data_IF_078245731658
#
_entry.id   IF_078245731658
#
_cell.length_a   1.000
_cell.length_b   1.000
_cell.length_c   1.000
_cell.angle_alpha   90.00
_cell.angle_beta   90.00
_cell.angle_gamma   90.00
#
_symmetry.space_group_name_H-M   'P 1'
#
loop_
_entity.id
_entity.type
_entity.pdbx_description
1 polymer ?
#
# COMPACT_ATOMS: atom_id res chain seq x y z
N UNK A 1 25.99 4.11 -1.94
CA UNK A 1 25.32 5.21 -2.28
C UNK A 1 24.77 5.55 -1.22
N UNK A 2 24.54 6.40 -0.27
CA UNK A 2 23.91 6.69 0.52
C UNK A 2 22.22 7.26 0.19
N UNK A 3 21.10 6.39 0.57
CA UNK A 3 19.85 6.36 0.78
C UNK A 3 19.36 7.83 1.13
N UNK A 4 19.30 9.32 1.17
CA UNK A 4 19.62 10.28 1.93
C UNK A 4 18.08 10.64 1.79
N UNK A 5 17.49 11.01 2.36
CA UNK A 5 16.05 11.85 2.90
C UNK A 5 15.24 12.31 1.47
N UNK A 6 16.04 12.72 0.37
CA UNK A 6 15.39 12.96 -0.75
C UNK A 6 14.50 11.47 -1.06
N UNK A 7 15.31 10.44 -1.46
CA UNK A 7 14.70 9.45 -1.46
C UNK A 7 13.10 9.03 -0.69
N UNK A 8 13.53 9.46 0.63
CA UNK A 8 11.87 8.84 1.01
C UNK A 8 11.06 9.97 0.57
N UNK A 9 11.31 11.35 0.30
CA UNK A 9 10.27 12.34 0.33
C UNK A 9 9.73 11.93 -1.57
N UNK A 10 10.51 11.78 -2.56
CA UNK A 10 10.38 10.66 -3.41
C UNK A 10 9.19 9.76 -3.52
N UNK A 11 9.50 8.90 -2.66
CA UNK A 11 8.13 7.56 -2.12
C UNK A 11 6.78 8.34 -1.88
N UNK A 12 7.09 9.45 -0.76
CA UNK A 12 5.87 9.85 -0.50
C UNK A 12 5.02 10.75 -1.69
N UNK A 13 5.95 11.48 -2.14
CA UNK A 13 5.18 12.51 -3.50
C UNK A 13 4.74 11.20 -4.48
N UNK A 14 5.05 10.10 -5.18
CA UNK A 14 4.69 9.18 -5.67
C UNK A 14 3.65 8.18 -5.25
N UNK A 15 3.57 8.15 -3.88
CA UNK A 15 2.21 7.47 -2.84
C UNK A 15 1.14 8.45 -2.87
N UNK A 16 1.60 9.63 -3.05
CA UNK A 16 0.08 10.86 -2.85
C UNK A 16 -0.43 11.15 -4.55
N UNK A 17 0.30 10.88 -5.54
CA UNK A 17 0.58 10.96 -6.68
C UNK A 17 -0.68 9.50 -6.91
N UNK A 18 -0.18 8.57 -6.63
CA UNK A 18 -0.67 7.26 -6.95
C UNK A 18 -2.11 7.61 -6.14
N UNK A 19 -2.51 8.09 -5.01
CA UNK A 19 -3.89 8.45 -4.50
C UNK A 19 -4.75 9.01 -5.29
N UNK A 20 -4.11 9.97 -5.60
CA UNK A 20 -4.96 10.53 -6.83
C UNK A 20 -5.70 10.05 -7.85
N UNK A 21 -4.82 9.47 -8.71
CA UNK A 21 -4.94 8.90 -10.07
C UNK A 21 -5.89 7.74 -9.73
N UNK A 22 -5.77 7.14 -8.47
CA UNK A 22 -6.72 5.88 -8.15
C UNK A 22 -7.67 6.42 -7.72
N UNK A 23 -8.38 7.80 -7.20
CA UNK A 23 -9.35 8.22 -7.01
C UNK A 23 -10.00 8.89 -8.08
N UNK A 24 -9.41 9.13 -9.58
CA UNK A 24 -9.40 9.52 -10.39
C UNK A 24 -9.62 8.36 -11.44
N UNK A 25 -10.05 7.12 -11.17
CA UNK A 25 -9.66 5.89 -11.88
C UNK A 25 -8.95 6.01 -12.50
N UNK A 26 -7.51 5.91 -12.68
CA UNK A 26 -6.84 6.23 -13.38
C UNK A 26 -5.65 4.83 -13.00
N UNK A 27 -6.37 3.76 -12.57
CA UNK A 27 -5.53 2.56 -11.92
C UNK A 27 -4.35 1.75 -12.45
N UNK A 28 -4.20 1.88 -13.32
CA UNK A 28 -3.08 1.41 -14.11
C UNK A 28 -1.60 2.60 -13.81
N UNK A 29 -1.88 3.56 -13.82
CA UNK A 29 -0.74 4.84 -13.87
C UNK A 29 -0.81 5.03 -12.41
N UNK A 30 -1.87 4.73 -11.44
CA UNK A 30 -1.75 4.70 -10.26
C UNK A 30 -1.02 3.47 -9.24
N UNK A 31 -1.26 2.18 -10.38
CA UNK A 31 -0.25 0.86 -10.18
C UNK A 31 1.30 0.62 -10.04
N UNK A 32 1.28 1.59 -11.22
CA UNK A 32 3.06 2.24 -11.42
C UNK A 32 3.57 2.84 -10.77
N UNK A 33 2.60 4.27 -9.88
CA UNK A 33 3.31 4.77 -8.82
C UNK A 33 3.51 4.37 -7.89
N UNK A 34 2.59 3.50 -7.40
CA UNK A 34 3.08 2.60 -6.00
C UNK A 34 4.65 1.82 -5.93
N UNK A 35 3.91 1.14 -7.45
CA UNK A 35 5.30 0.28 -7.54
C UNK A 35 6.96 1.06 -7.39
N UNK A 36 6.34 2.11 -8.30
CA UNK A 36 7.52 3.18 -7.58
C UNK A 36 8.22 3.69 -6.26
N UNK A 37 7.31 3.55 -5.86
CA UNK A 37 7.04 3.94 -4.21
C UNK A 37 7.53 2.83 -3.82
N UNK A 38 7.16 1.67 -3.68
CA UNK A 38 7.58 0.38 -3.09
C UNK A 38 8.58 0.18 -3.46
N UNK A 39 9.13 0.40 -4.43
CA UNK A 39 10.86 0.04 -4.78
C UNK A 39 11.88 0.90 -3.95
N UNK A 40 11.38 1.86 -3.60
CA UNK A 40 12.25 3.04 -2.36
C UNK A 40 12.24 2.64 -0.92
N UNK A 41 10.75 2.79 -0.38
CA UNK A 41 10.54 1.97 0.30
C UNK A 41 11.28 0.62 0.95
N UNK A 42 11.00 -0.55 -0.13
CA UNK A 42 11.69 -1.46 0.32
C UNK A 42 13.37 -1.53 0.30
N UNK A 43 13.84 -0.72 -0.84
CA UNK A 43 15.50 -0.35 -0.46
C UNK A 43 16.13 0.35 0.70
N UNK A 44 14.76 1.57 0.85
CA UNK A 44 15.22 2.62 2.53
C UNK A 44 14.89 1.85 3.62
N UNK A 45 13.62 0.91 3.74
CA UNK A 45 13.46 0.60 5.43
C UNK A 45 13.04 -1.03 5.28
N UNK A 46 13.20 -2.01 3.96
CA UNK A 46 13.33 -3.35 4.28
C UNK A 46 11.32 -3.61 3.84
N UNK A 47 11.60 -5.03 3.78
CA UNK A 47 10.09 -5.30 3.61
C UNK A 47 9.12 -5.04 4.67
N UNK A 48 9.58 -5.45 6.35
CA UNK A 48 9.02 -6.01 7.21
C UNK A 48 8.51 -4.00 8.01
N UNK A 49 8.71 -3.27 6.84
CA UNK A 49 8.30 -1.37 7.48
C UNK A 49 6.82 -1.67 7.42
N UNK A 50 6.29 -0.48 8.04
CA UNK A 50 4.97 -0.13 7.97
C UNK A 50 4.49 0.36 6.90
N UNK A 51 5.45 1.30 6.35
CA UNK A 51 5.27 2.24 5.03
C UNK A 51 5.20 0.80 3.88
N UNK A 52 5.81 0.37 3.77
CA UNK A 52 5.75 -1.39 2.72
C UNK A 52 4.81 -1.72 3.08
N UNK A 53 4.08 -2.19 4.02
CA UNK A 53 2.82 -2.55 4.10
C UNK A 53 1.46 -1.57 4.03
N UNK A 54 1.91 -0.24 4.17
CA UNK A 54 0.78 0.54 4.02
C UNK A 54 1.03 1.01 2.46
N UNK A 55 1.60 1.03 1.80
CA UNK A 55 1.74 0.77 0.54
C UNK A 55 1.13 0.08 -0.67
N UNK A 56 1.59 -1.27 -0.07
CA UNK A 56 1.07 -2.60 -0.87
C UNK A 56 -0.49 -2.81 -0.62
N UNK A 57 -1.09 -1.95 0.99
CA UNK A 57 -2.65 -1.90 1.07
C UNK A 57 -3.33 -1.03 0.33
N UNK A 58 -2.90 0.14 -0.30
CA UNK A 58 -2.99 0.82 -1.56
C UNK A 58 -3.39 0.25 -2.90
N UNK A 59 -1.77 -0.41 -2.84
CA UNK A 59 -2.10 -1.16 -4.14
C UNK A 59 -3.53 -2.91 -4.67
N UNK A 60 -3.60 -3.42 -3.03
CA UNK A 60 -4.44 -3.44 -3.17
C UNK A 60 -6.18 -3.32 -3.19
N UNK A 61 -6.74 -1.90 -2.88
CA UNK A 61 -7.47 -1.12 -3.23
C UNK A 61 -7.25 -1.21 -4.34
N UNK A 62 -6.34 -0.83 -5.32
CA UNK A 62 -6.24 -0.63 -6.75
C UNK A 62 -6.78 -1.63 -7.56
N UNK A 63 -6.67 -2.74 -7.44
CA UNK A 63 -7.20 -4.14 -7.67
C UNK A 63 -8.12 -4.31 -7.23
N UNK A 64 -8.72 -4.18 -6.13
CA UNK A 64 -10.11 -4.56 -5.30
C UNK A 64 -11.13 -3.55 -6.04
N UNK A 65 -11.02 -2.09 -6.97
CA UNK A 65 -11.65 -1.36 -8.04
C UNK A 65 -11.32 -1.47 -9.36
N UNK A 66 -10.08 -2.61 -9.68
CA UNK A 66 -10.00 -3.78 -10.88
C UNK A 66 -11.06 -4.44 -11.22
N UNK A 67 -11.75 -4.73 -9.99
CA UNK A 67 -12.32 -6.16 -9.47
C UNK A 67 -11.12 -7.32 -9.38
N UNK A 68 -10.17 -7.12 -9.34
CA UNK A 68 -9.56 -8.53 -9.04
C UNK A 68 -9.28 -8.88 -7.55
N UNK A 69 -10.51 -9.19 -6.85
CA UNK A 69 -10.72 -9.53 -5.69
C UNK A 69 -9.75 -10.34 -5.12
N UNK A 70 -9.42 -11.60 -5.70
CA UNK A 70 -8.53 -12.28 -4.86
C UNK A 70 -7.19 -11.55 -4.90
N UNK A 71 -6.62 -11.47 -5.92
CA UNK A 71 -5.13 -10.43 -5.38
C UNK A 71 -4.98 -9.81 -4.45
N UNK A 72 -5.77 -8.80 -4.45
CA UNK A 72 -6.48 -7.97 -3.27
C UNK A 72 -6.00 -8.16 -2.06
N UNK A 73 -7.03 -9.24 -2.17
CA UNK A 73 -6.94 -10.55 -0.44
C UNK A 73 -5.92 -10.36 -0.08
N UNK A 74 -5.35 -11.13 -0.59
CA UNK A 74 -3.92 -11.82 -0.59
C UNK A 74 -2.77 -11.23 -0.30
N UNK A 75 -2.62 -9.68 -0.96
CA UNK A 75 -1.95 -7.95 -0.74
C UNK A 75 -2.23 -7.69 1.02
N UNK A 76 -4.12 -7.79 0.78
CA UNK A 76 -4.33 -6.89 2.52
C UNK A 76 -3.87 -7.81 3.57
N UNK A 77 -3.68 -9.34 3.54
CA UNK A 77 -3.67 -10.63 4.76
C UNK A 77 -2.03 -9.96 4.73
N UNK A 78 -1.12 -10.24 3.68
CA UNK A 78 0.29 -9.84 3.65
C UNK A 78 0.50 -8.69 4.56
N UNK A 79 -0.12 -7.38 4.43
CA UNK A 79 0.23 -6.32 4.86
C UNK A 79 -0.28 -6.01 6.03
N UNK A 80 -1.52 -7.12 6.87
CA UNK A 80 -2.06 -7.08 8.08
C UNK A 80 -0.96 -7.91 9.00
N UNK A 81 -0.47 -8.67 8.28
CA UNK A 81 0.80 -9.78 9.36
C UNK A 81 1.58 -8.65 9.35
N UNK A 82 2.21 -7.86 8.68
CA UNK A 82 3.16 -6.61 8.95
C UNK A 82 2.72 -5.62 9.85
N UNK A 83 1.81 -5.10 9.54
CA UNK A 83 0.98 -4.17 10.46
C UNK A 83 1.15 -4.16 11.81
N UNK A 84 0.19 -5.80 12.09
CA UNK A 84 0.23 -6.16 13.49
C UNK A 84 1.26 -6.47 14.77
N UNK A 85 2.09 -7.29 13.58
CA UNK A 85 3.69 -7.45 14.28
C UNK A 85 4.45 -6.11 14.87
N UNK A 86 4.10 -5.26 13.89
CA UNK A 86 5.07 -3.92 14.22
C UNK A 86 4.36 -2.97 14.71
N UNK A 87 2.89 -2.75 14.52
CA UNK A 87 2.41 -1.21 15.29
C UNK A 87 1.03 -1.94 16.13
N UNK A 88 0.87 -3.54 16.14
CA UNK A 88 -0.11 -3.90 17.15
C UNK A 88 -1.60 -3.62 16.57
N UNK A 89 -2.49 -4.57 17.28
CA UNK A 89 -3.94 -5.00 16.63
C UNK A 89 -4.76 -3.46 16.68
N UNK A 90 -4.12 -2.49 17.78
CA UNK A 90 -5.28 -1.04 17.83
C UNK A 90 -4.79 0.10 16.79
N UNK A 91 -3.86 -0.50 15.63
CA UNK A 91 -3.07 1.04 15.15
C UNK A 91 -4.22 1.46 13.92
N UNK A 92 -4.47 2.54 13.95
CA UNK A 92 -5.37 3.13 12.65
C UNK A 92 -5.16 2.16 11.23
N UNK A 93 -3.92 1.53 10.80
CA UNK A 93 -3.61 1.64 9.72
C UNK A 93 -4.10 0.39 9.60
N UNK A 94 -4.05 -1.15 11.00
CA UNK A 94 -4.58 -2.21 10.99
C UNK A 94 -5.99 -2.40 10.57
N UNK A 95 -6.72 -1.47 11.22
CA UNK A 95 -8.35 -1.05 11.31
C UNK A 95 -9.01 -0.50 9.92
N UNK A 96 -7.87 -0.03 9.19
CA UNK A 96 -8.33 0.66 7.76
C UNK A 96 -7.52 -0.43 6.68
N UNK A 97 -7.33 -1.55 7.01
CA UNK A 97 -6.79 -2.76 6.15
C UNK A 97 -7.96 -3.51 6.39
N UNK A 98 -8.38 -4.11 7.34
CA UNK A 98 -9.64 -4.38 8.12
C UNK A 98 -10.92 -4.36 7.38
N UNK A 99 -10.97 -2.65 7.37
CA UNK A 99 -12.32 -1.89 6.60
C UNK A 99 -12.12 -2.59 5.26
N UNK A 100 -11.00 -2.43 4.48
CA UNK A 100 -10.71 -2.65 3.00
C UNK A 100 -11.35 -3.85 3.05
N UNK A 101 -10.43 -5.13 3.32
CA UNK A 101 -10.83 -6.38 3.19
C UNK A 101 -12.40 -6.77 3.31
N UNK A 102 -13.00 -6.07 4.48
CA UNK A 102 -14.63 -6.10 4.93
C UNK A 102 -14.80 -5.83 3.19
N UNK A 103 -14.92 -4.63 2.50
CA UNK A 103 -15.20 -4.06 1.52
C UNK A 103 -15.30 -5.39 0.28
N UNK A 104 -14.07 -5.64 0.07
CA UNK A 104 -14.32 -6.85 -0.72
C UNK A 104 -14.35 -7.87 -0.60
N UNK A 105 -14.91 -8.57 0.30
CA UNK A 105 -15.47 -9.64 0.40
C UNK A 105 -17.02 -9.56 0.39
N UNK A 106 -17.81 -8.10 0.47
CA UNK A 106 -19.24 -7.59 0.19
C UNK A 106 -18.90 -6.99 -1.16
N UNK A 107 -18.23 -7.44 -2.22
CA UNK A 107 -18.32 -6.97 -3.57
C UNK A 107 -18.75 -8.29 -4.63
#
# INVERSE_FOLDING_TARGET
>A
DTLGPGHRNVASTYSCMASVLNAQGNYDRAMELYEKCLAIELDTLGPGHPDVASTNSNMASVLARKSNYDRAMELYETCLAVLLDTLGPGHRNVASTYSCMASVLNA
#
